data_IF_406481217510
#
_entry.id   IF_406481217510
#
_cell.length_a   1.000
_cell.length_b   1.000
_cell.length_c   1.000
_cell.angle_alpha   90.00
_cell.angle_beta   90.00
_cell.angle_gamma   90.00
#
_symmetry.space_group_name_H-M   'P 1'
#
loop_
_entity.id
_entity.type
_entity.pdbx_description
1 polymer ?
#
# COMPACT_ATOMS: atom_id res chain seq x y z
N UNK A 1 -4.16 45.51 -17.59
CA UNK A 1 -3.99 45.17 -15.96
C UNK A 1 -3.14 44.51 -16.25
N UNK A 2 -1.88 44.50 -15.58
CA UNK A 2 -1.07 42.90 -15.57
C UNK A 2 -1.11 42.70 -13.89
N UNK A 3 -1.43 41.26 -14.24
CA UNK A 3 -2.12 40.72 -12.64
C UNK A 3 -0.92 40.28 -11.80
N UNK A 4 -0.43 40.93 -11.06
CA UNK A 4 0.11 40.74 -10.13
C UNK A 4 0.27 39.04 -9.34
N UNK A 5 1.20 38.17 -10.15
CA UNK A 5 0.63 36.51 -9.26
C UNK A 5 1.63 36.22 -8.35
N UNK A 6 2.31 36.79 -7.88
CA UNK A 6 3.83 36.72 -7.26
C UNK A 6 3.88 36.83 -5.91
N UNK A 7 3.59 36.16 -5.13
CA UNK A 7 3.29 36.83 -3.61
C UNK A 7 4.72 36.73 -2.82
N UNK A 8 5.14 37.52 -2.72
CA UNK A 8 6.80 37.62 -1.68
C UNK A 8 5.92 36.98 -0.14
N UNK A 9 6.97 35.79 0.36
CA UNK A 9 6.69 35.05 1.58
C UNK A 9 6.63 35.82 2.65
N UNK A 10 8.34 36.90 2.25
CA UNK A 10 8.64 37.63 3.62
C UNK A 10 8.12 38.69 3.92
N UNK A 11 7.14 39.65 2.88
CA UNK A 11 6.66 40.91 2.93
C UNK A 11 5.45 40.95 2.16
N UNK A 12 5.02 39.88 1.99
CA UNK A 12 3.43 39.53 1.19
C UNK A 12 3.04 40.78 0.27
N UNK A 13 4.26 41.50 -0.35
CA UNK A 13 3.90 42.51 -1.43
C UNK A 13 3.89 41.62 -2.86
N UNK A 14 3.33 42.10 -3.88
CA UNK A 14 3.26 40.96 -4.88
C UNK A 14 3.96 41.35 -6.18
N UNK A 15 4.44 40.36 -6.89
CA UNK A 15 5.28 40.82 -8.15
C UNK A 15 4.82 40.37 -9.16
N UNK A 16 5.49 40.81 -10.78
CA UNK A 16 4.60 40.75 -11.83
C UNK A 16 5.41 39.60 -12.31
N UNK A 17 6.40 38.76 -12.12
CA UNK A 17 6.65 37.86 -11.98
C UNK A 17 7.94 36.75 -11.27
N UNK A 18 7.99 35.69 -11.92
CA UNK A 18 8.64 34.85 -10.57
C UNK A 18 10.49 35.37 -10.91
N UNK A 19 10.94 36.26 -11.92
CA UNK A 19 12.29 36.68 -12.17
C UNK A 19 12.05 37.57 -11.39
N UNK A 20 11.15 38.73 -11.08
CA UNK A 20 10.52 39.93 -10.61
C UNK A 20 10.85 39.33 -9.38
N UNK A 21 10.10 38.27 -8.34
CA UNK A 21 10.82 37.72 -7.06
C UNK A 21 11.81 37.43 -6.85
N UNK A 22 12.70 36.60 -7.65
CA UNK A 22 13.93 36.36 -7.55
C UNK A 22 14.51 37.71 -7.03
N UNK A 23 14.89 39.06 -7.90
CA UNK A 23 15.23 39.78 -8.14
C UNK A 23 14.91 40.94 -6.73
N UNK A 24 13.07 40.76 -6.42
CA UNK A 24 13.44 41.16 -4.97
C UNK A 24 13.49 40.76 -4.00
N UNK A 25 13.55 39.61 -3.87
CA UNK A 25 14.23 38.47 -2.97
C UNK A 25 15.55 38.87 -2.22
N UNK A 26 16.42 39.07 -3.46
CA UNK A 26 18.07 39.60 -3.36
C UNK A 26 18.28 40.76 -2.41
N UNK A 27 17.33 41.82 -3.63
CA UNK A 27 17.51 43.24 -3.12
C UNK A 27 16.64 43.36 -1.87
N UNK A 28 15.62 43.48 -1.35
CA UNK A 28 14.68 43.65 0.06
C UNK A 28 14.89 42.90 1.19
N UNK A 29 15.43 41.75 1.09
CA UNK A 29 15.95 40.59 2.07
C UNK A 29 16.83 40.11 2.22
N UNK A 30 17.99 40.68 2.68
CA UNK A 30 19.57 40.28 3.15
C UNK A 30 19.47 39.04 3.47
N UNK A 31 18.58 38.47 4.86
CA UNK A 31 18.64 37.39 5.19
C UNK A 31 17.85 36.63 5.40
N UNK A 32 18.08 35.46 5.17
CA UNK A 32 17.04 34.88 4.62
C UNK A 32 15.46 34.62 6.02
N UNK A 33 14.04 34.54 5.78
CA UNK A 33 13.25 34.83 6.09
C UNK A 33 12.44 33.94 7.26
N UNK A 34 13.08 32.85 7.10
CA UNK A 34 12.56 31.84 7.97
C UNK A 34 13.44 31.31 9.28
N UNK A 35 15.08 31.65 8.84
CA UNK A 35 16.15 31.00 9.89
C UNK A 35 16.64 32.12 10.15
N UNK A 36 16.39 33.42 9.50
CA UNK A 36 17.11 34.95 10.06
C UNK A 36 18.82 34.80 10.15
N UNK A 37 19.20 33.54 10.31
CA UNK A 37 20.81 33.19 10.53
C UNK A 37 21.75 33.06 9.41
N UNK A 38 21.09 32.93 8.18
CA UNK A 38 21.63 33.06 7.01
C UNK A 38 21.78 34.28 6.37
N UNK A 39 23.02 34.71 5.92
CA UNK A 39 23.32 35.83 5.26
C UNK A 39 23.24 35.38 3.97
N UNK A 40 22.69 35.57 2.72
CA UNK A 40 22.57 35.56 1.07
C UNK A 40 23.87 35.99 0.62
N UNK A 41 24.85 35.54 0.51
CA UNK A 41 26.05 36.06 0.49
C UNK A 41 26.05 35.83 -1.11
N UNK A 42 25.51 34.82 -2.04
CA UNK A 42 25.71 35.40 -3.19
C UNK A 42 24.88 33.98 -3.99
N UNK A 43 24.43 33.07 -3.29
CA UNK A 43 23.37 31.89 -3.50
C UNK A 43 21.99 32.61 -3.95
N UNK A 44 21.30 31.76 -5.05
CA UNK A 44 19.92 31.98 -4.86
C UNK A 44 19.60 31.78 -4.06
N UNK A 45 18.38 32.31 -2.87
CA UNK A 45 17.49 31.83 -2.22
C UNK A 45 16.55 31.31 -2.25
N UNK A 46 15.75 30.53 -3.46
CA UNK A 46 15.13 29.95 -3.59
C UNK A 46 15.88 28.10 -3.50
N UNK A 47 17.17 28.11 -3.65
CA UNK A 47 18.15 26.99 -3.76
C UNK A 47 18.39 26.70 -2.04
N UNK A 48 18.77 28.12 -1.53
CA UNK A 48 18.87 27.98 -0.24
C UNK A 48 17.63 26.90 0.89
N UNK A 49 16.60 27.84 0.09
CA UNK A 49 14.84 27.67 0.64
C UNK A 49 14.44 26.33 0.70
N UNK A 50 15.23 25.41 -0.90
CA UNK A 50 14.57 24.30 -0.71
C UNK A 50 15.65 23.06 -0.39
N UNK A 51 17.08 23.49 -0.15
CA UNK A 51 17.98 22.53 0.29
C UNK A 51 17.86 22.57 2.11
N UNK A 52 17.59 23.67 2.73
CA UNK A 52 17.48 24.06 4.10
C UNK A 52 15.96 24.19 4.87
N UNK A 53 14.95 24.00 4.24
CA UNK A 53 13.83 24.47 4.66
C UNK A 53 13.10 23.09 3.97
N UNK A 54 11.18 23.28 4.58
CA UNK A 54 10.71 22.37 4.42
C UNK A 54 9.24 23.03 3.84
N UNK A 55 8.89 22.81 2.21
CA UNK A 55 8.76 23.32 1.53
C UNK A 55 7.02 22.53 1.86
N UNK A 56 5.87 22.70 1.86
CA UNK A 56 4.22 22.66 1.87
C UNK A 56 4.09 21.55 0.71
N UNK A 57 3.81 20.80 0.16
CA UNK A 57 3.17 19.90 -1.38
C UNK A 57 1.96 20.87 -1.95
N UNK A 58 1.55 21.08 -0.70
CA UNK A 58 -0.13 21.99 -1.38
C UNK A 58 -0.35 23.01 -2.05
N UNK A 59 0.47 23.98 -0.70
CA UNK A 59 -0.01 25.55 -1.20
C UNK A 59 1.78 25.93 -0.92
N UNK A 60 3.01 25.39 -1.49
CA UNK A 60 4.12 25.77 -1.33
C UNK A 60 4.65 26.68 -0.23
N UNK A 61 3.99 27.32 0.60
CA UNK A 61 4.83 27.52 1.99
C UNK A 61 6.01 27.03 2.16
N UNK A 62 6.81 27.62 2.93
CA UNK A 62 8.38 27.56 3.20
C UNK A 62 8.14 27.09 4.76
N UNK A 63 8.68 25.89 5.52
CA UNK A 63 8.45 25.84 6.92
C UNK A 63 9.81 25.85 7.10
N UNK A 64 10.49 26.32 8.73
CA UNK A 64 11.73 26.25 9.43
C UNK A 64 12.54 24.74 9.56
N UNK A 65 11.17 23.84 10.10
CA UNK A 65 11.35 22.46 10.40
C UNK A 65 10.19 21.71 10.02
N UNK A 66 10.65 20.65 9.74
CA UNK A 66 9.28 19.51 9.27
C UNK A 66 8.62 19.32 10.78
N UNK A 67 8.31 19.93 11.79
CA UNK A 67 7.43 19.68 13.14
C UNK A 67 6.45 20.97 12.60
N UNK A 68 7.41 22.36 12.03
CA UNK A 68 6.44 23.34 11.13
C UNK A 68 5.55 22.88 10.05
N UNK A 69 6.22 22.42 9.47
CA UNK A 69 5.45 21.89 8.06
C UNK A 69 4.22 20.81 8.98
N UNK A 70 4.55 20.18 9.93
CA UNK A 70 3.47 19.11 10.29
C UNK A 70 1.98 19.96 10.82
N UNK A 71 2.79 20.83 11.31
CA UNK A 71 1.62 21.83 12.59
C UNK A 71 0.57 22.52 11.15
N UNK A 72 1.38 23.16 10.25
CA UNK A 72 0.98 24.06 8.98
C UNK A 72 -0.11 23.16 8.18
N UNK A 73 0.83 21.92 7.62
CA UNK A 73 -0.56 21.00 7.40
C UNK A 73 -1.57 20.02 7.98
N UNK A 74 -2.23 20.19 9.65
CA UNK A 74 -2.86 20.21 10.05
C UNK A 74 -3.54 21.35 10.27
N UNK A 75 -3.00 22.75 10.12
CA UNK A 75 -3.68 23.87 10.80
C UNK A 75 -4.46 24.53 9.31
N UNK A 76 -3.59 24.65 8.37
CA UNK A 76 -3.90 24.79 7.17
C UNK A 76 -4.72 24.13 5.87
N UNK A 77 -4.77 23.12 6.07
CA UNK A 77 -5.70 22.12 5.17
C UNK A 77 -6.82 21.09 5.78
N UNK A 78 -6.65 20.24 4.85
CA UNK A 78 -8.24 19.41 5.47
C UNK A 78 -7.65 17.90 5.94
N UNK A 79 -7.34 17.30 7.11
CA UNK A 79 -6.88 15.83 6.84
C UNK A 79 -7.84 14.97 7.51
N UNK A 80 -7.82 13.76 6.57
CA UNK A 80 -8.66 12.46 6.52
C UNK A 80 -8.06 12.05 7.57
N UNK A 81 -9.06 11.74 8.87
CA UNK A 81 -9.40 11.17 10.24
C UNK A 81 -9.09 9.67 9.78
N UNK A 82 -8.90 8.89 8.92
CA UNK A 82 -9.31 7.67 8.42
C UNK A 82 -7.18 7.10 8.27
N UNK A 83 -7.20 8.21 7.11
CA UNK A 83 -5.67 7.54 6.55
C UNK A 83 -4.56 8.69 6.17
N UNK A 84 -5.40 9.66 7.28
CA UNK A 84 -4.12 11.07 7.66
C UNK A 84 -4.13 11.55 5.95
N UNK A 85 -4.09 11.28 5.17
CA UNK A 85 -4.13 11.88 3.67
C UNK A 85 -4.42 13.50 3.78
N UNK A 86 -3.72 14.58 3.19
CA UNK A 86 -4.20 15.62 3.58
C UNK A 86 -4.52 16.37 2.11
N UNK A 87 -5.90 17.02 1.98
CA UNK A 87 -6.06 18.08 1.41
C UNK A 87 -6.51 19.59 1.00
N UNK A 88 -6.33 20.38 -0.13
CA UNK A 88 -6.58 21.93 0.03
C UNK A 88 -7.94 22.86 0.36
N UNK A 89 -8.76 21.41 0.62
CA UNK A 89 -9.98 21.86 0.33
C UNK A 89 -11.00 20.76 1.02
N UNK A 90 -12.03 21.22 2.14
CA UNK A 90 -12.80 20.56 2.38
C UNK A 90 -13.59 19.37 1.36
N UNK A 91 -14.14 20.00 0.19
CA UNK A 91 -14.88 19.82 -0.55
C UNK A 91 -13.89 18.26 -1.27
N UNK A 92 -12.66 18.59 -1.21
CA UNK A 92 -12.21 17.30 -2.08
C UNK A 92 -11.80 16.42 -0.48
N UNK A 93 -11.56 16.45 0.72
CA UNK A 93 -11.69 15.93 1.49
C UNK A 93 -13.34 15.03 1.68
N UNK A 94 -14.34 16.09 1.21
CA UNK A 94 -15.87 15.13 1.15
C UNK A 94 -15.96 14.18 0.18
N UNK A 95 -15.01 14.61 -1.26
CA UNK A 95 -15.02 13.58 -1.77
C UNK A 95 -13.95 12.14 -2.13
N UNK A 96 -13.17 12.60 -1.30
CA UNK A 96 -12.02 11.52 -0.30
C UNK A 96 -12.72 10.51 0.44
N UNK A 97 -13.46 11.10 1.12
CA UNK A 97 -14.25 10.08 2.29
C UNK A 97 -15.25 8.92 1.38
N UNK A 98 -15.41 9.33 -0.20
CA UNK A 98 -16.46 8.63 -0.47
C UNK A 98 -15.64 7.15 -1.06
N UNK A 99 -14.38 7.44 -1.14
CA UNK A 99 -13.23 6.55 -1.40
C UNK A 99 -13.38 5.33 -0.07
N UNK A 100 -13.35 5.86 1.77
CA UNK A 100 -13.23 4.91 2.49
C UNK A 100 -14.40 4.25 2.34
N UNK A 101 -15.73 4.22 1.51
CA UNK A 101 -16.57 2.75 1.40
C UNK A 101 -16.05 1.83 0.46
N UNK A 102 -14.93 1.57 0.09
CA UNK A 102 -14.61 0.97 -1.13
C UNK A 102 -13.41 0.46 0.01
N UNK A 103 -13.52 -0.67 0.63
CA UNK A 103 -12.39 -1.23 1.00
C UNK A 103 -11.94 -2.57 1.35
N UNK A 104 -11.04 -3.21 1.00
CA UNK A 104 -10.23 -3.91 0.44
C UNK A 104 -10.51 -5.11 2.11
N UNK A 105 -11.25 -6.02 1.74
CA UNK A 105 -11.73 -7.38 3.04
C UNK A 105 -10.53 -7.64 3.58
N UNK A 106 -9.71 -8.04 2.65
CA UNK A 106 -8.17 -8.74 3.21
C UNK A 106 -7.52 -8.15 3.92
N UNK A 107 -6.54 -6.25 3.22
CA UNK A 107 -5.67 -6.22 4.09
C UNK A 107 -6.14 -4.59 4.27
N UNK A 108 -7.41 -4.22 4.02
CA UNK A 108 -8.41 -3.14 4.84
C UNK A 108 -7.41 -1.91 4.21
N UNK A 109 -6.81 -1.63 2.70
CA UNK A 109 -6.66 -0.67 1.66
C UNK A 109 -7.20 -0.16 1.45
N UNK A 110 -7.87 1.26 0.82
CA UNK A 110 -8.97 1.74 0.74
C UNK A 110 -8.69 2.08 -0.64
N UNK A 111 -9.52 2.04 -1.65
CA UNK A 111 -9.93 2.18 -2.77
C UNK A 111 -10.62 3.35 -3.58
N UNK A 112 -10.31 4.39 -4.72
CA UNK A 112 -11.28 5.12 -5.08
C UNK A 112 -12.02 5.01 -6.04
N UNK A 113 -12.79 3.55 -6.43
CA UNK A 113 -14.01 2.71 -6.85
C UNK A 113 -13.40 1.20 -6.78
N UNK A 114 -15.14 0.80 -7.42
CA UNK A 114 -14.86 -1.06 -7.43
C UNK A 114 -13.52 -1.62 -8.44
N UNK A 115 -13.14 -0.73 -9.45
CA UNK A 115 -12.11 -1.16 -10.33
C UNK A 115 -11.09 -0.98 -9.94
N UNK A 116 -10.84 -0.32 -8.80
CA UNK A 116 -9.58 -0.09 -8.58
C UNK A 116 -9.09 -1.42 -7.54
N UNK A 117 -10.33 -1.45 -6.76
CA UNK A 117 -10.69 -2.48 -5.96
C UNK A 117 -10.10 -4.36 -6.33
N UNK A 118 -11.05 -4.52 -7.93
CA UNK A 118 -11.12 -5.17 -8.67
C UNK A 118 -9.73 -5.83 -9.19
N UNK A 119 -8.95 -4.19 -9.77
CA UNK A 119 -7.75 -4.88 -9.85
C UNK A 119 -6.76 -5.38 -8.54
N UNK A 120 -6.76 -4.42 -7.05
CA UNK A 120 -5.89 -4.58 -6.13
C UNK A 120 -6.00 -6.39 -6.16
N UNK A 121 -7.31 -6.69 -5.58
CA UNK A 121 -7.93 -8.13 -5.35
C UNK A 121 -7.20 -9.07 -6.42
N UNK A 122 -6.30 -8.83 -7.41
CA UNK A 122 -5.20 -9.73 -8.15
C UNK A 122 -4.24 -9.91 -7.58
N UNK A 123 -3.39 -8.43 -6.62
CA UNK A 123 -2.56 -9.12 -5.62
C UNK A 123 -2.93 -9.87 -4.62
N UNK A 124 -4.15 -10.13 -4.27
CA UNK A 124 -4.42 -11.05 -3.32
C UNK A 124 -4.49 -12.29 -3.70
N UNK A 125 -4.29 -12.51 -5.29
CA UNK A 125 -4.87 -14.26 -5.94
C UNK A 125 -3.09 -15.03 -5.74
N UNK A 126 -3.56 -16.15 -5.38
CA UNK A 126 -2.22 -17.11 -4.97
C UNK A 126 -1.77 -17.60 -6.24
N UNK A 127 -0.61 -17.22 -6.85
CA UNK A 127 0.32 -16.93 -7.80
C UNK A 127 0.57 -18.72 -7.79
N UNK A 128 0.72 -19.35 -9.05
CA UNK A 128 1.45 -20.70 -9.26
C UNK A 128 3.11 -20.33 -9.35
N UNK A 129 3.75 -20.65 -8.38
CA UNK A 129 5.27 -20.13 -9.16
C UNK A 129 5.80 -21.02 -10.08
N UNK A 130 5.13 -21.91 -10.58
CA UNK A 130 5.38 -22.90 -11.30
C UNK A 130 4.98 -22.65 -12.77
N UNK A 131 3.73 -21.73 -12.82
CA UNK A 131 3.31 -21.23 -14.36
C UNK A 131 2.69 -19.89 -13.90
N UNK A 132 2.56 -19.07 -15.31
CA UNK A 132 1.91 -17.84 -14.72
C UNK A 132 0.42 -17.86 -14.22
N UNK A 133 -0.33 -18.95 -14.11
CA UNK A 133 -1.50 -18.82 -13.59
C UNK A 133 -1.55 -18.49 -11.93
N UNK A 134 -2.93 -17.80 -11.83
CA UNK A 134 -3.57 -17.30 -10.76
C UNK A 134 -4.84 -17.70 -10.31
N UNK A 135 -4.92 -17.86 -8.93
CA UNK A 135 -6.39 -17.94 -8.13
C UNK A 135 -6.72 -17.75 -7.45
N UNK A 136 -7.91 -17.50 -7.24
CA UNK A 136 -8.57 -16.37 -6.47
C UNK A 136 -9.59 -16.95 -5.24
N UNK A 137 -9.14 -18.53 -5.15
CA UNK A 137 -9.65 -19.41 -4.02
C UNK A 137 -8.17 -20.45 -3.81
N UNK A 138 -8.42 -20.99 -2.44
CA UNK A 138 -7.63 -21.88 -1.98
C UNK A 138 -7.65 -23.43 -2.83
N UNK A 139 -9.18 -23.81 -3.08
CA UNK A 139 -9.46 -24.93 -3.19
C UNK A 139 -8.95 -24.94 -5.16
N UNK A 140 -9.29 -23.60 -5.98
CA UNK A 140 -8.51 -23.69 -6.90
C UNK A 140 -7.30 -23.79 -7.21
N UNK A 141 -6.83 -23.10 -6.25
CA UNK A 141 -4.87 -23.60 -6.58
C UNK A 141 -4.55 -25.01 -6.47
N UNK A 142 -5.25 -25.40 -4.98
CA UNK A 142 -4.57 -26.58 -5.06
C UNK A 142 -5.22 -28.05 -5.82
N UNK A 143 -6.29 -27.60 -6.51
CA UNK A 143 -6.84 -28.44 -7.48
C UNK A 143 -5.60 -28.45 -8.78
N UNK A 144 -5.47 -26.99 -9.06
CA UNK A 144 -4.57 -27.32 -10.38
C UNK A 144 -3.21 -27.89 -9.80
N UNK A 145 -2.68 -27.92 -8.23
CA UNK A 145 -1.18 -28.48 -8.23
C UNK A 145 -1.59 -30.25 -8.00
N UNK A 146 -3.35 -30.94 -7.26
CA UNK A 146 -3.37 -31.90 -7.67
C UNK A 146 -3.76 -32.95 -8.73
N UNK A 147 -3.75 -32.06 -10.04
CA UNK A 147 -4.36 -32.42 -11.09
C UNK A 147 -2.87 -32.64 -11.53
N UNK A 148 -1.44 -32.59 -11.60
CA UNK A 148 -0.33 -32.15 -12.17
C UNK A 148 -0.16 -32.07 -13.38
N UNK A 149 -0.98 -30.96 -13.98
CA UNK A 149 -1.07 -30.15 -14.94
C UNK A 149 -0.08 -29.05 -15.46
N UNK A 150 0.62 -28.64 -13.98
CA UNK A 150 1.74 -27.83 -14.39
C UNK A 150 2.84 -28.31 -14.98
N UNK A 151 3.51 -27.34 -15.92
CA UNK A 151 4.19 -27.79 -16.43
C UNK A 151 5.41 -27.74 -16.55
N UNK A 152 5.77 -27.27 -14.78
CA UNK A 152 7.87 -27.03 -14.82
C UNK A 152 7.44 -28.07 -12.66
N UNK A 153 8.02 -29.51 -13.98
CA UNK A 153 8.15 -30.69 -12.86
C UNK A 153 9.01 -30.80 -11.54
N UNK A 154 9.99 -29.00 -11.40
CA UNK A 154 10.85 -29.08 -10.50
C UNK A 154 10.43 -28.42 -9.25
N UNK A 155 9.31 -27.19 -10.00
CA UNK A 155 8.87 -26.14 -9.15
C UNK A 155 8.14 -27.13 -8.42
N UNK A 156 7.27 -28.09 -9.37
CA UNK A 156 6.05 -28.66 -8.17
C UNK A 156 6.66 -29.65 -7.14
N UNK A 157 7.95 -30.12 -7.49
CA UNK A 157 8.38 -30.71 -6.25
C UNK A 157 8.57 -30.12 -4.68
N UNK A 158 9.17 -29.31 -4.83
CA UNK A 158 9.05 -28.29 -3.88
C UNK A 158 7.90 -27.38 -3.49
N UNK A 159 6.72 -26.98 -4.36
CA UNK A 159 5.52 -27.15 -3.70
C UNK A 159 5.13 -28.09 -2.74
N UNK A 160 4.79 -28.99 -3.57
CA UNK A 160 4.33 -30.37 -3.16
C UNK A 160 5.18 -30.41 -1.98
N UNK A 161 6.94 -30.63 -1.66
CA UNK A 161 7.14 -30.63 -0.31
C UNK A 161 6.44 -29.71 0.63
N UNK A 162 6.12 -28.78 0.35
CA UNK A 162 6.36 -27.20 0.56
C UNK A 162 4.16 -28.14 1.99
N UNK A 163 3.81 -28.32 0.93
CA UNK A 163 1.85 -28.21 1.01
C UNK A 163 2.16 -29.96 1.69
N UNK A 164 2.71 -31.10 1.99
CA UNK A 164 3.22 -31.94 2.59
C UNK A 164 3.64 -31.98 4.21
N UNK A 165 4.53 -30.84 4.24
CA UNK A 165 4.72 -30.52 5.55
C UNK A 165 4.15 -28.96 6.11
N UNK A 166 2.95 -28.28 5.64
CA UNK A 166 2.11 -27.80 6.00
C UNK A 166 1.62 -28.53 7.71
N UNK A 167 1.90 -28.67 8.66
CA UNK A 167 2.01 -29.53 9.81
C UNK A 167 0.48 -29.79 10.80
N UNK A 168 -0.54 -28.89 9.72
CA UNK A 168 -1.64 -28.24 10.99
C UNK A 168 -2.68 -29.68 10.50
N UNK A 169 -2.87 -30.29 9.05
CA UNK A 169 -3.65 -31.27 8.71
C UNK A 169 -3.11 -32.88 8.84
N UNK A 170 -1.85 -32.95 9.15
CA UNK A 170 -1.55 -34.91 9.21
C UNK A 170 -1.43 -35.50 9.97
N UNK A 171 -2.72 -35.51 10.68
CA UNK A 171 -2.61 -36.67 11.67
C UNK A 171 -2.33 -38.03 11.22
N UNK A 172 -1.29 -38.32 10.92
CA UNK A 172 -0.75 -39.90 10.90
C UNK A 172 -1.69 -40.75 10.56
N UNK A 173 -1.11 -41.69 9.03
CA UNK A 173 -1.50 -43.00 9.25
C UNK A 173 -2.98 -43.56 8.37
N UNK A 174 -3.53 -43.27 7.71
CA UNK A 174 -3.98 -43.64 7.11
C UNK A 174 -4.29 -43.09 5.36
N UNK A 175 -3.47 -44.33 4.34
CA UNK A 175 -3.41 -43.83 3.26
C UNK A 175 -4.10 -43.68 2.33
N UNK A 176 -5.60 -42.89 2.87
CA UNK A 176 -6.55 -43.33 1.88
C UNK A 176 -7.66 -41.69 1.58
N UNK A 177 -7.33 -40.98 3.10
CA UNK A 177 -7.89 -39.54 3.53
C UNK A 177 -6.81 -39.01 4.39
N UNK A 178 -5.73 -38.38 4.27
CA UNK A 178 -4.64 -38.24 5.13
C UNK A 178 -5.07 -36.45 5.23
N UNK A 179 -6.01 -35.70 4.99
CA UNK A 179 -6.35 -34.47 5.45
C UNK A 179 -8.07 -34.26 6.16
N UNK A 180 -8.17 -33.48 6.71
CA UNK A 180 -9.22 -33.47 7.77
C UNK A 180 -9.51 -31.99 8.31
N UNK A 181 -10.72 -31.65 8.13
CA UNK A 181 -11.51 -30.56 8.70
C UNK A 181 -10.97 -30.46 10.19
N UNK A 182 -10.30 -29.51 11.22
CA UNK A 182 -10.16 -29.72 12.40
C UNK A 182 -11.46 -29.67 13.46
N UNK A 183 -12.39 -28.61 12.62
CA UNK A 183 -13.77 -28.09 13.01
C UNK A 183 -14.78 -29.39 13.28
N UNK A 184 -15.09 -29.86 12.12
CA UNK A 184 -15.89 -31.07 11.77
C UNK A 184 -15.61 -32.12 11.88
N UNK A 185 -13.93 -32.79 12.00
CA UNK A 185 -13.58 -33.93 11.60
C UNK A 185 -13.80 -34.84 10.58
N UNK A 186 -14.52 -34.04 9.33
CA UNK A 186 -14.09 -34.35 8.16
C UNK A 186 -13.09 -34.91 7.70
N UNK A 187 -12.84 -35.94 6.54
CA UNK A 187 -11.39 -36.74 6.34
C UNK A 187 -11.78 -36.28 4.32
N UNK A 188 -10.54 -36.14 3.96
CA UNK A 188 -10.49 -35.23 2.58
C UNK A 188 -9.33 -36.48 1.79
N UNK A 189 -9.52 -36.83 0.53
CA UNK A 189 -8.44 -37.44 0.23
C UNK A 189 -7.47 -36.72 -0.43
N UNK A 190 -8.34 -35.34 -0.62
CA UNK A 190 -7.55 -34.24 -1.48
C UNK A 190 -7.36 -32.90 -0.54
N UNK A 191 -6.12 -32.01 -1.07
CA UNK A 191 -6.04 -30.98 -0.53
C UNK A 191 -7.23 -30.09 -0.66
N UNK A 192 -7.68 -29.93 -1.94
CA UNK A 192 -8.08 -29.15 -2.56
C UNK A 192 -9.64 -29.37 -2.54
N UNK A 193 -10.27 -30.43 -1.71
CA UNK A 193 -11.43 -31.10 -1.29
C UNK A 193 -11.59 -30.67 -0.14
N UNK A 194 -10.63 -30.44 0.86
CA UNK A 194 -10.55 -29.88 2.54
C UNK A 194 -10.82 -27.91 1.95
N UNK A 195 -10.24 -27.78 0.99
CA UNK A 195 -10.00 -26.56 0.85
C UNK A 195 -11.94 -25.88 0.55
N UNK A 196 -12.10 -26.56 -0.37
CA UNK A 196 -13.23 -26.51 -0.73
C UNK A 196 -14.25 -26.30 0.30
N UNK A 197 -14.47 -27.45 1.01
CA UNK A 197 -14.96 -27.26 2.13
C UNK A 197 -14.92 -26.38 3.29
N UNK A 198 -14.14 -25.82 3.48
CA UNK A 198 -13.63 -24.46 3.97
C UNK A 198 -14.15 -23.13 3.18
N UNK A 199 -13.85 -23.04 2.66
CA UNK A 199 -14.44 -21.72 1.46
C UNK A 199 -16.16 -22.02 1.64
N UNK A 200 -16.77 -23.63 1.68
CA UNK A 200 -18.43 -23.13 1.54
C UNK A 200 -18.57 -23.57 2.94
N UNK A 201 -18.31 -23.25 3.80
CA UNK A 201 -18.71 -23.71 5.25
C UNK A 201 -18.01 -22.99 6.37
N UNK A 202 -18.75 -22.01 6.53
CA UNK A 202 -18.32 -20.25 7.33
C UNK A 202 -17.72 -20.81 8.81
N UNK A 203 -17.94 -22.08 9.52
CA UNK A 203 -17.93 -23.00 10.71
C UNK A 203 -16.88 -23.33 10.80
N UNK A 204 -15.87 -23.99 9.47
CA UNK A 204 -14.85 -24.57 9.22
C UNK A 204 -14.13 -23.45 8.63
N UNK A 205 -13.82 -22.30 8.42
CA UNK A 205 -13.11 -21.09 7.92
C UNK A 205 -11.86 -21.17 8.78
N UNK A 206 -11.63 -21.87 9.97
CA UNK A 206 -10.74 -21.61 10.57
C UNK A 206 -8.96 -21.92 9.98
N UNK A 207 -9.35 -23.11 9.02
CA UNK A 207 -8.46 -23.84 8.53
C UNK A 207 -7.76 -22.26 7.53
N UNK A 208 -8.28 -21.48 6.73
CA UNK A 208 -7.27 -20.50 6.31
C UNK A 208 -7.21 -19.25 7.06
N UNK A 209 -7.70 -19.74 8.49
CA UNK A 209 -7.03 -18.40 9.23
C UNK A 209 -5.57 -18.71 10.32
N UNK A 210 -5.16 -20.14 10.27
CA UNK A 210 -3.80 -20.90 10.42
C UNK A 210 -2.90 -20.08 10.30
N UNK A 211 -1.80 -20.08 11.37
CA UNK A 211 -0.37 -19.59 11.02
C UNK A 211 0.10 -20.41 9.64
N UNK A 212 -0.08 -21.56 9.61
CA UNK A 212 0.16 -22.55 8.39
C UNK A 212 -0.24 -21.79 6.97
N UNK A 213 -1.42 -21.92 6.85
CA UNK A 213 -1.65 -21.33 5.60
C UNK A 213 -1.11 -19.82 4.99
N UNK A 214 -1.31 -18.74 6.39
CA UNK A 214 0.00 -17.49 6.18
C UNK A 214 1.12 -17.71 5.91
N UNK A 215 2.02 -18.66 6.35
CA UNK A 215 3.37 -18.74 6.34
C UNK A 215 3.17 -19.45 5.07
N UNK A 216 2.36 -20.47 4.59
CA UNK A 216 2.49 -21.05 3.14
C UNK A 216 2.20 -19.73 2.33
N UNK A 217 1.52 -19.08 2.31
CA UNK A 217 0.92 -17.99 1.40
C UNK A 217 2.14 -16.80 1.29
N UNK A 218 2.91 -16.27 2.23
CA UNK A 218 4.29 -15.45 2.58
C UNK A 218 5.41 -16.44 2.05
N UNK A 219 5.73 -17.51 2.07
CA UNK A 219 6.43 -18.29 1.39
C UNK A 219 6.66 -18.13 -0.20
N UNK A 220 4.99 -18.76 -0.52
CA UNK A 220 4.73 -18.54 -1.56
C UNK A 220 5.09 -17.41 -2.87
N UNK A 221 4.69 -15.97 -1.57
CA UNK A 221 5.14 -14.98 -2.25
C UNK A 221 6.66 -14.36 -2.39
N UNK A 222 7.30 -14.53 -1.10
CA UNK A 222 9.08 -14.75 -1.14
C UNK A 222 9.53 -15.23 -1.77
N UNK A 223 9.28 -16.50 -2.28
CA UNK A 223 9.90 -17.42 -3.69
C UNK A 223 9.25 -17.18 -5.10
N UNK A 224 8.60 -15.46 -5.16
CA UNK A 224 8.00 -15.14 -6.65
C UNK A 224 9.30 -13.65 -6.68
N UNK A 225 9.88 -13.31 -5.87
CA UNK A 225 10.56 -11.76 -5.62
C UNK A 225 11.79 -12.12 -5.94
N UNK A 226 12.86 -13.11 -6.15
CA UNK A 226 13.93 -13.73 -6.27
C UNK A 226 14.07 -14.03 -7.82
N UNK A 227 13.02 -13.67 -9.11
CA UNK A 227 13.46 -14.04 -10.55
C UNK A 227 12.73 -13.00 -11.48
#
# INVERSE_FOLDING_TARGET
MEAYHFQCPACKRYQLSEECLKVHMRKEHSQCWICKTYNRSEEDPNEHLARQHFQCPICKITNRSEDDLNKHLVQQHFQCSICKAIHRSEDELKKHLTMHDIECPICKSLFNGESQLEKHMAEHMLKCPACPKRFNAASAFFSHLDSGSCFSSESLKAIAFCTRYSYDYTRTLSDTSPYVCPQCNTRFTLLSALYLHVEDYPNCAVVMETESFTYFTEYIISEIEDY
#
